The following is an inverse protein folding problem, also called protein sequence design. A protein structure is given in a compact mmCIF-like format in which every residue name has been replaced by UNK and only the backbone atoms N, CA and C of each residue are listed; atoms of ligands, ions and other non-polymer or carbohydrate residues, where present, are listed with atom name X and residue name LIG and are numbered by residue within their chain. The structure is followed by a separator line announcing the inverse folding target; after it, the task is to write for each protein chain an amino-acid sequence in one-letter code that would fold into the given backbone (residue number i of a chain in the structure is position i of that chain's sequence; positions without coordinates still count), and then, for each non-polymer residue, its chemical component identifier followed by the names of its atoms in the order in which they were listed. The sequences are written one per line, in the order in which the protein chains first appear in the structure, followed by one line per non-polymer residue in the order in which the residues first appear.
data_IF_531075777290
#
_entry.id   IF_531075777290
#
_cell.length_a   1.000
_cell.length_b   1.000
_cell.length_c   1.000
_cell.angle_alpha   90.00
_cell.angle_beta   90.00
_cell.angle_gamma   90.00
#
_symmetry.space_group_name_H-M   'P 1'
#
loop_
_entity.id
_entity.type
_entity.pdbx_description
1 polymer ?
#
# COMPACT_ATOMS: atom_id res chain seq x y z
N UNK A 1 2.68 -20.04 -19.41
CA UNK A 1 3.55 -19.01 -19.73
C UNK A 1 4.05 -18.32 -18.17
N UNK A 2 5.19 -18.24 -17.47
CA UNK A 2 5.51 -17.61 -16.56
C UNK A 2 6.06 -16.81 -16.69
N UNK A 3 5.17 -15.52 -16.26
CA UNK A 3 5.41 -13.92 -15.95
C UNK A 3 6.22 -13.30 -15.04
N UNK A 4 7.20 -13.80 -16.22
CA UNK A 4 8.75 -13.43 -15.08
C UNK A 4 9.06 -12.65 -15.39
N UNK A 5 8.86 -11.43 -16.57
CA UNK A 5 9.25 -9.68 -16.60
C UNK A 5 8.46 -8.90 -15.64
N UNK A 6 7.07 -9.64 -14.76
CA UNK A 6 6.46 -8.67 -13.32
C UNK A 6 7.24 -9.13 -12.18
N UNK A 7 8.59 -8.84 -11.66
CA UNK A 7 9.05 -9.71 -10.90
C UNK A 7 8.52 -8.93 -9.27
N UNK A 8 9.26 -9.56 -8.34
CA UNK A 8 8.57 -9.21 -7.04
C UNK A 8 8.52 -8.14 -6.42
N UNK A 9 9.57 -7.55 -7.08
CA UNK A 9 9.66 -6.03 -6.93
C UNK A 9 8.60 -5.06 -7.67
N UNK A 10 8.59 -5.51 -8.81
CA UNK A 10 7.11 -4.96 -9.43
C UNK A 10 6.08 -4.77 -8.68
N UNK A 11 5.58 -6.16 -8.36
CA UNK A 11 4.58 -6.19 -7.25
C UNK A 11 4.71 -5.55 -6.24
N UNK A 12 5.33 -6.19 -5.37
CA UNK A 12 5.79 -4.78 -4.21
C UNK A 12 5.25 -3.55 -4.53
N UNK A 13 6.15 -2.79 -5.56
CA UNK A 13 6.38 -1.43 -5.52
C UNK A 13 4.41 -1.10 -5.70
N UNK A 14 3.78 -1.68 -6.54
CA UNK A 14 3.02 -1.88 -7.74
C UNK A 14 1.47 -1.56 -6.20
N UNK A 15 1.71 -2.96 -5.56
CA UNK A 15 1.00 -2.90 -4.45
C UNK A 15 1.29 -2.12 -2.81
N UNK A 16 2.52 -1.54 -3.25
CA UNK A 16 2.71 -0.38 -1.89
C UNK A 16 2.10 0.76 -2.57
N UNK A 17 1.57 1.64 -3.78
CA UNK A 17 1.52 2.72 -4.20
C UNK A 17 -0.27 1.99 -4.49
N UNK A 18 -0.83 1.32 -4.66
CA UNK A 18 -1.97 1.13 -4.36
C UNK A 18 -2.35 1.27 -3.01
N UNK A 19 -2.15 0.84 -1.86
CA UNK A 19 -1.83 0.85 -0.63
C UNK A 19 -1.81 2.40 -0.55
N UNK A 20 -0.82 3.51 -0.92
CA UNK A 20 -0.59 4.61 -0.40
C UNK A 20 -2.09 5.34 -1.23
N UNK A 21 -2.14 5.08 -2.67
CA UNK A 21 -3.94 5.45 -2.95
C UNK A 21 -4.97 5.40 -1.94
N UNK A 22 -4.59 4.50 -1.24
CA UNK A 22 -6.19 4.63 -0.54
C UNK A 22 -5.96 5.62 0.60
N UNK A 23 -4.94 5.37 1.13
CA UNK A 23 -4.45 6.25 2.69
C UNK A 23 -4.76 7.63 2.08
N UNK A 24 -4.16 7.99 0.69
CA UNK A 24 -4.84 9.32 0.12
C UNK A 24 -5.92 9.74 0.17
N UNK A 25 -6.82 8.82 -0.06
CA UNK A 25 -8.56 9.06 0.10
C UNK A 25 -8.75 8.93 1.72
N UNK A 26 -8.33 8.15 2.29
CA UNK A 26 -8.53 8.68 3.60
C UNK A 26 -7.92 9.97 4.60
N UNK A 27 -6.73 10.24 4.29
CA UNK A 27 -6.54 11.58 4.76
C UNK A 27 -7.56 12.59 4.06
N UNK A 28 -7.54 12.51 2.75
CA UNK A 28 -8.37 13.67 2.35
C UNK A 28 -10.02 13.72 2.91
N UNK A 29 -10.43 12.41 3.23
CA UNK A 29 -12.00 12.26 3.49
C UNK A 29 -11.88 13.15 4.96
N UNK A 30 -10.55 13.09 6.27
CA UNK A 30 -10.43 13.59 7.09
C UNK A 30 -10.39 14.97 6.72
N UNK A 31 -9.65 15.41 5.97
CA UNK A 31 -9.21 16.81 5.70
C UNK A 31 -10.73 17.35 5.43
N UNK A 32 -11.33 16.97 4.55
CA UNK A 32 -12.81 17.53 3.69
C UNK A 32 -13.59 17.32 5.14
N UNK A 33 -13.73 16.52 5.96
CA UNK A 33 -14.68 16.75 7.18
C UNK A 33 -13.80 17.23 8.23
N UNK A 34 -12.70 18.45 8.20
CA UNK A 34 -12.48 18.92 9.89
C UNK A 34 -13.25 19.62 10.51
N UNK A 35 -14.09 20.29 9.38
CA UNK A 35 -15.30 21.02 10.56
C UNK A 35 -16.90 20.50 10.49
N UNK A 36 -16.68 19.17 10.46
CA UNK A 36 -18.41 18.79 10.61
C UNK A 36 -17.96 17.93 11.80
N UNK A 37 -19.12 18.55 12.55
CA UNK A 37 -19.67 17.95 13.74
C UNK A 37 -19.78 16.95 14.14
N UNK A 38 -19.16 16.07 15.01
CA UNK A 38 -18.74 14.85 15.58
C UNK A 38 -18.50 13.69 14.30
N UNK A 39 -17.74 14.13 13.42
CA UNK A 39 -16.65 13.69 12.27
C UNK A 39 -15.30 12.71 13.66
N UNK A 40 -15.43 11.55 13.10
CA UNK A 40 -14.60 10.72 13.73
C UNK A 40 -13.22 10.63 12.38
N UNK A 41 -11.84 10.86 12.59
CA UNK A 41 -11.17 11.16 11.98
C UNK A 41 -10.45 9.43 11.40
N UNK A 42 -10.41 9.03 10.67
CA UNK A 42 -9.97 7.66 9.94
C UNK A 42 -8.52 7.40 10.10
N UNK A 43 -8.02 6.27 10.25
CA UNK A 43 -6.70 5.68 10.33
C UNK A 43 -6.75 4.77 9.14
N UNK A 44 -5.77 4.55 8.44
CA UNK A 44 -5.46 3.73 7.36
C UNK A 44 -4.13 2.76 7.80
N UNK A 45 -3.58 1.40 8.25
CA UNK A 45 -2.84 0.91 8.40
C UNK A 45 -2.62 -0.24 7.43
N UNK A 46 -1.24 -0.53 6.26
CA UNK A 46 -1.27 -1.61 5.83
C UNK A 46 0.67 -2.09 5.99
N UNK A 47 1.48 -1.55 6.11
CA UNK A 47 2.60 -1.63 6.04
C UNK A 47 2.99 -2.99 6.32
N UNK A 48 2.67 -3.25 7.95
CA UNK A 48 2.93 -4.29 8.49
C UNK A 48 1.99 -5.83 7.69
N UNK A 49 0.78 -5.79 7.26
CA UNK A 49 0.19 -6.34 6.10
C UNK A 49 1.11 -7.12 4.81
N UNK A 50 1.58 -5.69 4.07
CA UNK A 50 2.31 -5.71 3.09
C UNK A 50 3.85 -6.68 3.50
N UNK A 51 4.26 -6.30 4.54
CA UNK A 51 5.58 -6.31 4.73
C UNK A 51 5.35 -8.10 5.36
N UNK A 52 4.71 -8.71 5.86
CA UNK A 52 3.97 -9.95 5.56
C UNK A 52 3.60 -10.60 4.76
N UNK A 53 3.36 -9.86 3.64
CA UNK A 53 2.79 -10.50 2.56
C UNK A 53 4.24 -10.74 1.57
N UNK A 54 5.37 -10.25 1.51
CA UNK A 54 6.26 -10.05 0.64
C UNK A 54 7.34 -10.91 1.06
N UNK A 55 7.24 -10.85 2.88
CA UNK A 55 8.20 -12.23 3.26
C UNK A 55 7.64 -13.93 3.07
N UNK A 56 6.44 -13.82 2.89
CA UNK A 56 5.20 -15.20 2.18
C UNK A 56 5.31 -15.63 1.30
N UNK A 57 5.65 -14.72 0.54
CA UNK A 57 5.85 -14.68 -1.32
C UNK A 57 7.49 -15.05 -1.62
N UNK A 58 8.70 -14.93 -1.18
CA UNK A 58 9.80 -15.68 -0.48
C UNK A 58 9.73 -16.97 -0.11
N UNK A 59 8.88 -17.30 0.58
CA UNK A 59 8.67 -18.67 1.05
C UNK A 59 8.51 -19.89 -0.09
N UNK A 60 7.92 -19.34 -1.08
CA UNK A 60 7.69 -20.32 -2.68
C UNK A 60 6.49 -20.63 -2.32
N UNK A 61 6.07 -21.86 -3.42
CA UNK A 61 4.81 -22.86 -2.81
C UNK A 61 5.73 -24.11 -2.01
N UNK A 62 4.87 -23.72 -0.62
CA UNK A 62 4.36 -24.55 0.40
C UNK A 62 3.87 -26.23 -0.66
N UNK A 63 4.87 -26.92 -0.58
CA UNK A 63 4.35 -28.57 -1.16
C UNK A 63 3.06 -28.78 -0.47
N UNK A 64 1.96 -28.58 -0.86
CA UNK A 64 0.69 -29.11 -0.14
C UNK A 64 0.40 -30.35 -0.46
N UNK A 65 0.43 -31.46 0.48
CA UNK A 65 0.30 -32.62 0.59
C UNK A 65 -1.37 -33.13 0.63
N UNK A 66 -1.80 -32.62 0.36
CA UNK A 66 -3.58 -32.57 0.68
C UNK A 66 -4.30 -31.63 -0.40
N UNK A 67 -4.83 -31.52 -1.09
CA UNK A 67 -5.91 -30.07 -2.01
C UNK A 67 -6.89 -29.60 -1.47
N UNK A 68 -6.87 -29.67 -0.30
CA UNK A 68 -7.84 -28.87 0.68
C UNK A 68 -7.01 -28.03 1.68
N UNK A 69 -5.79 -27.85 1.64
CA UNK A 69 -4.38 -27.44 2.20
C UNK A 69 -4.76 -25.86 1.60
N UNK A 70 -4.41 -24.67 2.24
CA UNK A 70 -4.20 -23.30 1.66
C UNK A 70 -3.06 -23.06 0.43
N UNK A 71 -3.15 -22.90 -0.19
CA UNK A 71 -1.48 -22.50 -0.67
C UNK A 71 -1.21 -20.96 -0.01
N UNK A 72 -0.39 -21.56 0.73
CA UNK A 72 0.11 -20.09 1.50
C UNK A 72 1.69 -19.74 0.33
N UNK A 73 1.40 -18.50 0.64
CA UNK A 73 2.97 -17.62 -0.59
C UNK A 73 2.35 -17.01 -1.77
N UNK A 74 1.94 -17.75 -2.77
CA UNK A 74 1.83 -17.27 -3.98
C UNK A 74 0.60 -16.65 -4.33
N UNK A 75 0.53 -14.96 -4.66
CA UNK A 75 -0.05 -13.99 -4.91
C UNK A 75 -0.70 -13.44 -3.21
N UNK A 76 0.32 -13.79 -2.17
CA UNK A 76 -0.22 -12.72 -1.04
C UNK A 76 -0.02 -11.30 -1.16
N UNK A 77 1.08 -11.06 -2.13
CA UNK A 77 1.08 -9.32 -2.28
C UNK A 77 -0.29 -8.83 -2.82
N UNK A 78 -0.69 -9.87 -3.87
CA UNK A 78 -2.11 -9.02 -4.49
C UNK A 78 -3.10 -9.13 -3.46
N UNK A 79 -3.06 -9.70 -2.41
CA UNK A 79 -3.81 -10.72 -1.22
C UNK A 79 -4.13 -8.92 -0.33
N UNK A 80 -3.23 -8.21 0.21
CA UNK A 80 -3.02 -7.33 0.84
C UNK A 80 -3.98 -6.38 0.90
N UNK A 81 -4.91 -6.25 1.70
CA UNK A 81 -5.86 -5.49 2.48
C UNK A 81 -5.31 -4.60 3.47
N UNK A 82 -5.78 -3.13 3.79
CA UNK A 82 -5.81 -2.32 4.52
C UNK A 82 -7.27 -2.43 5.40
N UNK A 83 -5.94 -2.02 6.99
CA UNK A 83 -7.20 -1.88 8.01
C UNK A 83 -7.20 -0.44 8.08
N UNK A 84 -8.46 -0.02 8.29
CA UNK A 84 -8.54 1.10 7.77
C UNK A 84 -10.02 1.00 9.33
N UNK A 85 -9.54 1.77 10.71
CA UNK A 85 -10.25 2.19 11.88
C UNK A 85 -10.24 3.69 12.40
N UNK A 86 -11.34 3.72 12.91
CA UNK A 86 -11.17 5.14 13.84
C UNK A 86 -10.28 5.22 14.86
N UNK A 87 -9.30 6.86 14.62
CA UNK A 87 -8.11 7.23 14.77
C UNK A 87 -8.43 7.16 16.20
N UNK A 88 -7.71 6.38 17.21
CA UNK A 88 -7.59 6.17 18.47
C UNK A 88 -6.91 7.33 19.49
N UNK A 89 -6.07 8.32 18.52
CA UNK A 89 -5.87 9.23 19.12
C UNK A 89 -6.73 10.84 19.31
N UNK A 90 -7.65 10.76 20.28
CA UNK A 90 -8.73 11.40 20.55
C UNK A 90 -8.46 12.50 20.75
N UNK A 91 -8.35 13.67 19.99
CA UNK A 91 -8.48 15.10 20.19
C UNK A 91 -9.67 15.54 19.87
N UNK A 92 -10.64 15.95 20.94
CA UNK A 92 -12.05 16.24 20.90
C UNK A 92 -12.39 18.56 20.72
N UNK A 93 -12.52 18.21 19.44
CA UNK A 93 -12.83 19.52 19.57
C UNK A 93 -14.37 19.61 20.22
N UNK A 94 -14.72 21.01 20.74
CA UNK A 94 -15.91 21.48 21.27
C UNK A 94 -16.97 20.96 20.88
N UNK A 95 -17.15 20.34 19.21
CA UNK A 95 -18.16 19.41 18.22
C UNK A 95 -17.89 18.36 18.21
N UNK A 96 -17.21 17.81 18.86
CA UNK A 96 -17.12 16.40 18.87
C UNK A 96 -15.97 15.89 17.72
N UNK A 97 -15.31 17.32 16.79
CA UNK A 97 -14.56 16.38 15.84
C UNK A 97 -13.48 16.13 16.33
N UNK A 98 -12.85 14.83 16.11
CA UNK A 98 -11.28 14.14 16.18
C UNK A 98 -10.60 14.75 15.35
N UNK A 99 -10.54 15.34 14.42
CA UNK A 99 -10.16 15.50 12.96
C UNK A 99 -8.75 16.84 13.79
N UNK A 100 -7.53 16.20 13.34
CA UNK A 100 -6.14 17.01 13.65
C UNK A 100 -6.09 17.72 12.52
N UNK A 101 -5.95 18.91 11.61
CA UNK A 101 -6.15 19.21 10.49
C UNK A 101 -4.29 19.10 10.17
N UNK A 102 -3.35 19.62 10.89
CA UNK A 102 -2.04 19.95 11.25
C UNK A 102 -1.38 18.93 10.81
N UNK A 103 -1.62 17.21 11.50
CA UNK A 103 -1.68 15.98 11.19
C UNK A 103 -1.82 15.38 10.27
N UNK A 104 -2.99 15.32 9.97
CA UNK A 104 -3.58 15.10 8.36
C UNK A 104 -2.95 15.70 7.35
N UNK A 105 -2.63 17.27 7.40
CA UNK A 105 -1.80 17.55 6.65
C UNK A 105 -0.71 17.30 6.43
N UNK A 106 0.43 16.82 7.24
CA UNK A 106 1.16 16.07 7.52
C UNK A 106 1.70 14.93 6.66
N UNK A 107 0.69 13.90 7.19
CA UNK A 107 0.74 12.89 6.58
C UNK A 107 0.08 12.68 5.46
N UNK A 108 -0.38 13.49 4.77
CA UNK A 108 -0.80 14.06 3.28
C UNK A 108 0.41 13.96 2.41
N UNK A 109 1.30 14.90 3.07
CA UNK A 109 2.88 14.99 2.35
C UNK A 109 3.40 14.31 2.65
N UNK A 110 3.41 13.83 3.95
CA UNK A 110 4.52 12.17 4.08
C UNK A 110 3.99 11.13 2.95
N UNK A 111 3.12 11.00 2.19
CA UNK A 111 1.83 10.25 2.14
C UNK A 111 2.61 10.32 0.39
N UNK A 112 2.32 11.38 -0.08
CA UNK A 112 2.61 12.25 -1.38
C UNK A 112 4.53 11.56 -2.03
N UNK A 113 5.36 12.16 -0.89
CA UNK A 113 6.81 11.74 -0.95
C UNK A 113 6.87 10.37 -1.09
N UNK A 114 6.30 9.51 -0.46
CA UNK A 114 6.68 7.79 -0.49
C UNK A 114 5.99 7.72 -2.03
N UNK A 115 4.56 8.02 -2.33
CA UNK A 115 4.21 7.64 -3.70
C UNK A 115 5.13 7.85 -4.70
N UNK A 116 5.53 9.46 -4.82
CA UNK A 116 6.07 9.73 -5.80
C UNK A 116 7.35 8.70 -6.01
N UNK A 117 8.35 8.73 -4.59
CA UNK A 117 9.46 7.92 -4.50
C UNK A 117 9.17 6.68 -5.54
N UNK A 118 8.03 5.70 -5.01
CA UNK A 118 7.71 4.20 -5.40
C UNK A 118 7.35 4.24 -6.90
N UNK A 119 6.66 5.33 -6.93
CA UNK A 119 6.57 5.89 -8.64
C UNK A 119 7.90 6.00 -9.66
N UNK A 120 9.45 6.73 -9.16
CA UNK A 120 10.15 7.14 -9.49
C UNK A 120 10.60 5.57 -9.85
N UNK A 121 10.93 4.81 -8.51
CA UNK A 121 11.42 3.47 -8.69
C UNK A 121 10.72 2.57 -9.55
N UNK A 122 9.64 2.32 -10.01
CA UNK A 122 8.73 1.18 -10.85
C UNK A 122 9.11 2.21 -12.24
N UNK A 123 9.38 3.23 -12.52
CA UNK A 123 9.51 3.79 -13.84
C UNK A 123 10.95 3.50 -14.10
N UNK A 124 12.15 3.70 -13.06
CA UNK A 124 13.25 3.24 -13.47
C UNK A 124 13.22 1.59 -13.67
N UNK A 125 12.46 0.81 -13.27
CA UNK A 125 12.55 -0.17 -12.88
C UNK A 125 12.41 -0.84 -14.59
N UNK A 126 11.31 -0.50 -15.03
CA UNK A 126 10.78 -0.42 -15.98
C UNK A 126 11.20 -0.10 -17.72
N UNK A 127 12.31 1.16 -17.01
CA UNK A 127 12.86 1.63 -18.07
C UNK A 127 14.36 0.78 -18.10
N UNK A 128 14.67 0.39 -17.06
CA UNK A 128 15.91 -1.07 -17.47
C UNK A 128 15.26 -1.82 -18.45
N UNK A 129 14.18 -2.42 -17.80
CA UNK A 129 13.35 -3.86 -18.67
C UNK A 129 13.26 -3.59 -20.15
N UNK A 130 12.89 -2.71 -20.39
CA UNK A 130 12.93 -1.99 -21.67
C UNK A 130 14.28 -2.12 -22.50
N UNK A 131 14.70 -1.46 -22.14
CA UNK A 131 16.33 -1.70 -22.53
C UNK A 131 17.03 -2.89 -22.71
N UNK A 132 17.26 -3.68 -21.63
CA UNK A 132 17.59 -5.21 -21.66
C UNK A 132 16.69 -5.91 -23.41
N UNK A 133 15.50 -5.43 -22.99
CA UNK A 133 14.36 -6.14 -24.04
C UNK A 133 14.64 -5.40 -25.94
N UNK A 134 14.89 -4.35 -25.59
CA UNK A 134 15.71 -3.91 -26.82
C UNK A 134 16.65 -4.01 -27.36
N UNK A 135 17.76 -4.46 -26.57
CA UNK A 135 19.21 -4.61 -26.89
C UNK A 135 19.72 -6.12 -26.55
N UNK A 136 19.07 -7.35 -25.87
CA UNK A 136 19.22 -8.47 -25.90
C UNK A 136 18.75 -8.99 -26.83
N UNK A 137 18.55 -8.37 -28.54
CA UNK A 137 18.14 -9.54 -29.28
C UNK A 137 19.43 -9.10 -30.53
N UNK A 138 20.56 -8.66 -30.32
CA UNK A 138 21.67 -8.60 -31.23
C UNK A 138 22.72 -9.25 -30.59
#
# INVERSE_FOLDING_TARGET
MNNRVFDKTIKSLSAAMQMRQHRQNVISANVANAETPNYRAKKMDFEGALKRAIDLEDLGRMHVSHGDHFVMGQGAIGRVRPDIYDNPEINYTNDGNTVDLEKEMAALNENSIIYNAATKLINKKLAALKYVASNGGR
#
